data_IF_590301176706
#
_entry.id   IF_590301176706
#
_cell.length_a   1.000
_cell.length_b   1.000
_cell.length_c   1.000
_cell.angle_alpha   90.00
_cell.angle_beta   90.00
_cell.angle_gamma   90.00
#
_symmetry.space_group_name_H-M   'P 1'
#
loop_
_entity.id
_entity.type
_entity.pdbx_description
1 polymer ?
#
# COMPACT_ATOMS: atom_id res chain seq x y z
N UNK A 1 3.73 -17.06 -3.51
CA UNK A 1 2.90 -15.29 -3.68
C UNK A 1 1.94 -15.55 -2.82
N UNK A 2 1.89 -15.85 -1.89
CA UNK A 2 0.39 -15.78 -0.72
C UNK A 2 0.12 -14.37 -0.42
N UNK A 3 0.97 -13.76 -0.09
CA UNK A 3 0.57 -12.50 -0.20
C UNK A 3 -0.21 -11.53 -1.33
N UNK A 4 0.97 -11.88 -2.25
CA UNK A 4 0.22 -11.16 -3.57
C UNK A 4 -1.14 -11.67 -3.97
N UNK A 5 -1.52 -12.90 -3.91
CA UNK A 5 -2.69 -13.14 -4.18
C UNK A 5 -4.04 -12.67 -3.24
N UNK A 6 -3.70 -13.06 -1.92
CA UNK A 6 -4.72 -12.26 -0.32
C UNK A 6 -4.77 -10.32 -1.36
N UNK A 7 -3.24 -9.48 -1.73
CA UNK A 7 -3.71 -8.13 -1.95
C UNK A 7 -4.93 -8.33 -3.07
N UNK A 8 -4.76 -8.91 -4.22
CA UNK A 8 -5.68 -8.84 -4.56
C UNK A 8 -6.97 -9.16 -4.92
N UNK A 9 -7.46 -9.82 -3.87
CA UNK A 9 -8.44 -10.47 -3.23
C UNK A 9 -9.19 -9.20 -2.67
N UNK A 10 -8.32 -8.41 -2.14
CA UNK A 10 -8.74 -7.24 -1.50
C UNK A 10 -8.38 -5.60 -2.45
N UNK A 11 -8.47 -6.22 -4.04
CA UNK A 11 -7.84 -4.57 -4.87
C UNK A 11 -9.03 -3.50 -4.35
N UNK A 12 -10.08 -3.78 -4.45
CA UNK A 12 -11.13 -2.75 -4.12
C UNK A 12 -10.97 -1.83 -3.12
N UNK A 13 -11.26 -2.73 -1.87
CA UNK A 13 -10.57 -2.19 -0.46
C UNK A 13 -8.97 -1.30 -0.59
N UNK A 14 -8.17 -1.90 -1.40
CA UNK A 14 -7.09 -1.18 -1.33
C UNK A 14 -7.17 0.16 -2.20
N UNK A 15 -8.15 0.32 -3.23
CA UNK A 15 -7.90 1.11 -4.25
C UNK A 15 -9.24 2.00 -3.65
N UNK A 16 -9.69 1.76 -2.78
CA UNK A 16 -11.33 2.64 -2.66
C UNK A 16 -10.52 3.99 -1.38
N UNK A 17 -11.25 4.99 -1.98
CA UNK A 17 -11.36 6.53 -1.45
C UNK A 17 -10.15 6.78 0.07
N UNK A 18 -9.14 6.14 -0.04
CA UNK A 18 -8.08 6.29 0.55
C UNK A 18 -8.52 5.51 2.24
N UNK A 19 -9.10 5.23 2.41
CA UNK A 19 -9.61 4.83 3.85
C UNK A 19 -8.79 3.26 4.60
N UNK A 20 -8.18 2.79 3.36
CA UNK A 20 -7.31 1.64 4.33
C UNK A 20 -6.10 1.98 3.30
N UNK A 21 -4.55 1.70 4.48
CA UNK A 21 -3.41 1.70 3.99
C UNK A 21 -2.75 0.60 4.31
N UNK A 22 -1.37 -0.02 3.64
CA UNK A 22 -1.07 -1.46 4.31
C UNK A 22 0.39 -1.10 4.03
N UNK A 23 1.24 -1.31 5.05
CA UNK A 23 2.53 -1.16 5.33
C UNK A 23 3.05 -3.17 5.79
N UNK A 24 4.25 -3.19 5.42
CA UNK A 24 5.15 -4.08 5.20
C UNK A 24 6.60 -3.92 5.46
N UNK A 25 6.67 -4.52 6.88
CA UNK A 25 8.21 -3.96 7.74
C UNK A 25 8.73 -5.66 7.13
N UNK A 26 10.13 -5.21 6.96
CA UNK A 26 10.91 -6.35 7.06
C UNK A 26 11.99 -6.33 8.61
N UNK A 27 11.65 -7.53 9.09
CA UNK A 27 12.23 -7.31 10.54
C UNK A 27 13.56 -7.65 10.58
N UNK A 28 14.35 -7.97 9.36
CA UNK A 28 15.51 -8.57 9.49
C UNK A 28 16.47 -7.48 8.81
N UNK A 29 16.10 -6.62 8.11
CA UNK A 29 16.07 -5.47 7.08
C UNK A 29 15.80 -4.20 7.66
N UNK A 30 16.44 -3.17 7.58
CA UNK A 30 15.23 -1.83 8.16
C UNK A 30 14.87 -1.26 6.55
N UNK A 31 14.08 -1.91 6.25
CA UNK A 31 13.31 -2.04 5.20
C UNK A 31 11.67 -1.85 5.33
N UNK A 32 10.57 -0.81 4.72
CA UNK A 32 9.31 -0.86 4.78
C UNK A 32 8.70 -0.42 3.50
N UNK A 33 7.60 -0.65 3.24
CA UNK A 33 7.45 -0.76 2.19
C UNK A 33 5.69 -0.12 2.67
N UNK A 34 5.24 0.98 1.96
CA UNK A 34 3.73 1.66 2.61
C UNK A 34 3.35 1.95 1.04
N UNK A 35 1.91 1.42 1.44
CA UNK A 35 1.17 2.10 0.70
C UNK A 35 0.11 3.05 1.64
N UNK A 36 -0.01 4.48 1.27
CA UNK A 36 -0.99 5.21 1.99
C UNK A 36 -2.31 5.40 1.63
N UNK A 37 -3.43 5.90 2.54
CA UNK A 37 -4.67 6.42 2.24
C UNK A 37 -4.74 7.18 0.80
N UNK A 38 -3.36 8.12 -0.01
CA UNK A 38 -3.34 8.75 -0.88
C UNK A 38 -3.28 7.79 -2.03
N UNK A 39 -2.91 6.33 -1.87
CA UNK A 39 -2.78 5.86 -2.96
C UNK A 39 -1.01 6.07 -3.05
N UNK A 40 -0.20 6.50 -2.33
CA UNK A 40 1.03 6.95 -2.90
C UNK A 40 1.72 5.32 -2.20
N UNK A 41 2.91 4.81 -2.70
CA UNK A 41 3.79 3.66 -2.38
C UNK A 41 5.26 4.52 -1.99
N UNK A 42 5.57 4.29 -0.46
CA UNK A 42 6.80 4.99 -0.54
C UNK A 42 7.64 3.69 0.25
N UNK A 43 8.81 3.85 -0.17
CA UNK A 43 9.94 2.68 -0.02
C UNK A 43 10.81 3.39 1.30
N UNK A 44 11.23 2.56 2.39
CA UNK A 44 11.85 3.71 3.05
C UNK A 44 12.80 2.36 3.33
N UNK A 45 13.93 2.94 3.36
CA UNK A 45 14.96 2.38 3.69
C UNK A 45 16.43 2.35 3.24
N UNK A 46 17.76 1.76 3.58
CA UNK A 46 19.25 2.23 2.65
C UNK A 46 19.56 1.05 1.30
N UNK A 47 18.50 -0.14 1.99
CA UNK A 47 18.64 -0.84 1.01
C UNK A 47 17.57 -1.62 -0.01
N UNK A 48 16.81 -0.54 -0.85
CA UNK A 48 15.84 -0.53 -1.52
C UNK A 48 16.12 -0.82 -2.88
N UNK A 49 16.92 -1.60 -3.59
CA UNK A 49 17.51 -1.77 -4.83
C UNK A 49 16.24 -2.90 -5.60
N UNK A 50 16.00 -3.74 -4.50
CA UNK A 50 15.52 -4.91 -4.79
C UNK A 50 13.78 -4.51 -5.14
N UNK A 51 13.53 -3.27 -4.43
CA UNK A 51 11.69 -2.30 -4.35
C UNK A 51 11.84 -1.92 -6.06
N UNK A 52 13.63 -1.13 -6.60
CA UNK A 52 13.60 -0.66 -7.34
C UNK A 52 13.36 -1.34 -8.99
N UNK A 53 13.61 -2.89 -8.67
CA UNK A 53 13.79 -3.67 -9.71
C UNK A 53 12.42 -4.18 -10.02
N UNK A 54 11.98 -4.38 -8.87
CA UNK A 54 10.33 -4.70 -8.66
C UNK A 54 9.20 -3.74 -9.61
N UNK A 55 9.63 -2.29 -8.99
CA UNK A 55 9.17 -1.37 -9.92
C UNK A 55 9.01 -1.20 -11.49
N UNK A 56 10.81 -1.56 -12.00
CA UNK A 56 10.80 -1.17 -13.12
C UNK A 56 10.14 -2.62 -13.93
N UNK A 57 10.41 -4.23 -13.60
CA UNK A 57 9.67 -5.09 -13.93
C UNK A 57 8.08 -4.98 -14.28
N UNK A 58 7.52 -4.01 -13.30
CA UNK A 58 6.00 -3.46 -13.21
C UNK A 58 5.89 -2.56 -14.10
N UNK A 59 6.97 -2.46 -15.37
CA UNK A 59 7.34 -1.06 -16.13
C UNK A 59 6.80 0.28 -15.60
N UNK A 60 6.99 0.15 -14.60
CA UNK A 60 7.18 2.13 -14.07
C UNK A 60 8.61 2.46 -14.08
N UNK A 61 8.03 3.55 -14.69
CA UNK A 61 9.64 4.73 -14.91
C UNK A 61 10.11 5.52 -14.01
N UNK A 62 10.85 5.86 -13.86
CA UNK A 62 11.13 6.78 -12.98
C UNK A 62 11.26 8.39 -13.64
N UNK A 63 10.56 8.87 -12.64
CA UNK A 63 10.10 10.51 -13.04
C UNK A 63 10.75 11.06 -11.81
N UNK A 64 12.14 11.96 -12.56
CA UNK A 64 12.80 12.45 -11.13
C UNK A 64 12.23 14.40 -11.20
N UNK A 65 11.71 14.63 -11.94
CA UNK A 65 11.06 15.76 -11.97
C UNK A 65 9.48 15.86 -12.32
N UNK A 66 8.84 15.15 -10.78
CA UNK A 66 7.68 14.71 -10.29
C UNK A 66 6.80 16.02 -9.62
N UNK A 67 5.87 16.73 -10.54
CA UNK A 67 5.35 17.67 -9.67
C UNK A 67 4.35 16.98 -8.74
N UNK A 68 4.55 17.42 -7.93
CA UNK A 68 3.16 17.26 -6.61
C UNK A 68 2.14 18.46 -7.08
N UNK A 69 1.32 18.11 -7.03
CA UNK A 69 -0.10 19.32 -7.09
C UNK A 69 -0.65 18.94 -5.75
N UNK A 70 -0.23 20.46 -4.96
CA UNK A 70 -0.34 20.30 -3.11
C UNK A 70 -1.55 19.84 -3.13
N UNK A 71 -2.00 18.91 -2.03
CA UNK A 71 -3.07 18.39 -1.43
C UNK A 71 -3.78 19.62 -1.16
N UNK A 72 -5.03 19.63 -1.13
CA UNK A 72 -6.08 20.67 -0.59
C UNK A 72 -6.81 19.38 0.61
N UNK A 73 -7.68 20.03 1.45
CA UNK A 73 -8.19 19.37 2.34
C UNK A 73 -9.30 18.48 2.30
N UNK A 74 -9.03 17.30 1.81
CA UNK A 74 -9.75 16.21 1.63
C UNK A 74 -10.27 15.25 3.08
N UNK A 75 -11.81 14.91 2.94
CA UNK A 75 -11.97 14.24 3.75
C UNK A 75 -12.97 12.81 3.04
N UNK A 76 -11.83 11.37 3.67
CA UNK A 76 -12.34 10.68 3.20
C UNK A 76 -13.64 10.04 3.85
N UNK A 77 -14.11 9.45 3.17
CA UNK A 77 -15.57 8.53 3.53
C UNK A 77 -15.48 6.57 3.18
N UNK A 78 -15.11 6.06 4.55
CA UNK A 78 -15.78 4.66 4.36
C UNK A 78 -17.45 4.31 4.59
N UNK A 79 -17.67 2.92 4.50
CA UNK A 79 -18.69 2.03 4.46
C UNK A 79 -18.63 1.08 5.25
N UNK A 80 -19.71 0.78 5.93
CA UNK A 80 -19.44 -0.98 6.72
C UNK A 80 -18.93 -2.00 6.25
N UNK A 81 -19.68 -1.75 4.70
CA UNK A 81 -19.06 -2.82 3.89
C UNK A 81 -17.41 -3.37 3.43
N UNK A 82 -16.92 -1.75 3.47
CA UNK A 82 -15.65 -2.06 3.47
C UNK A 82 -14.77 -1.84 4.48
N UNK A 83 -15.54 -1.34 5.83
CA UNK A 83 -15.15 -2.01 7.22
C UNK A 83 -14.96 -3.42 7.65
N UNK A 84 -16.04 -4.16 7.05
CA UNK A 84 -16.23 -5.62 7.00
C UNK A 84 -14.85 -6.30 6.17
N UNK A 85 -14.72 -5.93 5.14
CA UNK A 85 -13.91 -6.39 4.57
C UNK A 85 -12.60 -6.28 4.60
N UNK A 86 -12.29 -4.88 5.31
CA UNK A 86 -10.72 -4.71 6.34
C UNK A 86 -10.83 -5.54 7.54
N UNK A 87 -11.46 -5.82 7.95
CA UNK A 87 -11.65 -7.11 9.50
C UNK A 87 -11.46 -8.68 8.83
N UNK A 88 -11.70 -8.63 7.79
CA UNK A 88 -11.59 -9.90 6.69
C UNK A 88 -9.99 -10.06 6.22
N UNK A 89 -9.96 -8.94 5.99
CA UNK A 89 -8.21 -8.49 5.10
C UNK A 89 -7.20 -8.86 6.78
N UNK A 90 -7.64 -7.64 7.74
CA UNK A 90 -6.89 -7.96 9.05
C UNK A 90 -6.56 -9.83 9.41
N UNK A 91 -8.03 -10.35 9.25
CA UNK A 91 -8.00 -11.86 9.64
C UNK A 91 -7.09 -12.75 8.62
N UNK A 92 -7.42 -12.77 7.48
CA UNK A 92 -6.35 -13.53 6.13
C UNK A 92 -4.87 -12.95 6.22
N UNK A 93 -4.55 -12.10 7.04
CA UNK A 93 -3.14 -11.49 6.89
C UNK A 93 -2.92 -11.92 8.77
N UNK A 94 -3.59 -12.30 9.69
CA UNK A 94 -3.31 -13.24 10.87
C UNK A 94 -2.91 -11.67 11.27
N UNK A 95 -3.56 -10.44 11.73
CA UNK A 95 -3.45 -9.08 11.93
C UNK A 95 -4.47 -9.18 13.24
N UNK A 96 -4.00 -9.25 14.48
CA UNK A 96 -5.30 -9.22 15.40
C UNK A 96 -5.65 -7.28 15.81
N UNK A 97 -6.75 -7.20 16.30
CA UNK A 97 -7.22 -5.95 16.28
C UNK A 97 -7.66 -5.37 17.27
#
# INVERSE_FOLDING_TARGET
PVLQSVLYDFEELLLNDGCCGLAVLNPNLPLEVQLDEHKLLFVYGRQNRACELALRRSQIPLIEDMRVITEAEHVHSSSNELHDRFLELCCRLGIDI
#
